data_IF_694287335657
#
_entry.id   IF_694287335657
#
_cell.length_a   1.000
_cell.length_b   1.000
_cell.length_c   1.000
_cell.angle_alpha   90.00
_cell.angle_beta   90.00
_cell.angle_gamma   90.00
#
_symmetry.space_group_name_H-M   'P 1'
#
loop_
_entity.id
_entity.type
_entity.pdbx_description
1 polymer ?
#
# COMPACT_ATOMS: atom_id res chain seq x y z
N UNK A 1 72.54 -29.77 -20.12
CA UNK A 1 73.43 -31.47 -19.87
C UNK A 1 71.10 -32.00 -20.11
N UNK A 2 71.16 -32.56 -21.29
CA UNK A 2 70.94 -33.74 -21.94
C UNK A 2 69.76 -34.56 -21.09
N UNK A 3 69.00 -34.89 -21.76
CA UNK A 3 68.20 -35.02 -23.09
C UNK A 3 67.88 -36.49 -22.43
N UNK A 4 66.55 -37.22 -22.48
CA UNK A 4 66.01 -37.97 -23.64
C UNK A 4 64.81 -38.09 -23.94
N UNK A 5 64.37 -38.22 -25.06
CA UNK A 5 62.96 -39.13 -25.79
C UNK A 5 63.26 -40.89 -25.03
N UNK A 6 62.35 -41.28 -25.19
CA UNK A 6 61.89 -42.66 -25.53
C UNK A 6 60.00 -42.73 -25.84
N UNK A 7 60.01 -43.45 -26.79
CA UNK A 7 58.77 -43.59 -27.72
C UNK A 7 57.86 -44.73 -26.93
N UNK A 8 56.70 -44.61 -27.32
CA UNK A 8 55.51 -45.92 -27.21
C UNK A 8 55.84 -47.42 -28.04
N UNK A 9 55.29 -48.13 -27.67
CA UNK A 9 54.35 -48.54 -28.84
C UNK A 9 52.90 -49.31 -28.29
N UNK A 10 52.24 -48.64 -29.49
CA UNK A 10 50.75 -49.33 -29.77
C UNK A 10 50.48 -50.95 -29.02
N UNK A 11 49.56 -51.23 -28.51
CA UNK A 11 48.45 -52.46 -28.42
C UNK A 11 46.91 -52.13 -28.67
N UNK A 12 46.70 -52.32 -29.61
CA UNK A 12 45.00 -52.37 -29.41
C UNK A 12 44.53 -54.03 -29.59
N UNK A 13 43.23 -54.30 -29.27
CA UNK A 13 42.73 -54.23 -28.92
C UNK A 13 41.74 -55.41 -27.69
N UNK A 14 41.28 -55.29 -26.75
CA UNK A 14 40.45 -56.31 -26.31
C UNK A 14 38.88 -56.07 -25.82
N UNK A 15 37.55 -56.22 -26.56
CA UNK A 15 36.76 -56.13 -26.41
C UNK A 15 36.03 -55.68 -25.22
N UNK A 16 35.45 -54.61 -25.26
CA UNK A 16 34.34 -53.84 -24.00
C UNK A 16 33.13 -54.51 -24.60
N UNK A 17 32.81 -55.61 -23.56
CA UNK A 17 31.06 -55.82 -23.36
C UNK A 17 30.11 -54.49 -23.09
N UNK A 18 28.72 -54.57 -23.96
CA UNK A 18 28.32 -53.84 -23.88
C UNK A 18 27.77 -53.80 -22.15
N UNK A 19 28.06 -52.70 -21.99
CA UNK A 19 27.49 -51.94 -20.36
C UNK A 19 25.98 -51.86 -20.58
N UNK A 20 25.04 -53.21 -20.22
CA UNK A 20 23.73 -53.06 -20.13
C UNK A 20 23.44 -51.47 -19.36
N UNK A 21 23.16 -50.53 -20.24
CA UNK A 21 22.42 -49.70 -19.05
C UNK A 21 21.16 -50.45 -18.42
N UNK A 22 21.81 -50.34 -16.88
CA UNK A 22 20.84 -50.43 -15.76
C UNK A 22 19.70 -49.14 -16.34
N UNK A 23 18.23 -49.70 -16.89
CA UNK A 23 17.50 -49.26 -16.77
C UNK A 23 16.88 -48.44 -15.05
N UNK A 24 16.81 -47.55 -14.91
CA UNK A 24 16.59 -46.17 -13.77
C UNK A 24 15.72 -46.81 -13.37
N UNK A 25 15.16 -47.46 -12.64
CA UNK A 25 13.53 -47.68 -12.39
C UNK A 25 12.60 -46.16 -12.51
N UNK A 26 11.17 -46.60 -13.11
CA UNK A 26 10.67 -45.61 -13.46
C UNK A 26 10.29 -44.97 -12.32
N UNK A 27 9.82 -43.61 -11.64
CA UNK A 27 9.97 -43.11 -10.16
C UNK A 27 8.57 -43.37 -10.22
N UNK A 28 8.30 -44.18 -9.17
CA UNK A 28 7.36 -45.15 -8.51
C UNK A 28 6.07 -44.03 -8.54
N UNK A 29 4.79 -43.88 -9.44
CA UNK A 29 3.84 -42.69 -9.07
C UNK A 29 3.66 -43.30 -6.93
N UNK A 30 3.87 -41.84 -6.99
CA UNK A 30 3.57 -41.60 -5.51
C UNK A 30 2.29 -41.61 -5.61
N UNK A 31 1.25 -41.70 -5.11
CA UNK A 31 -0.01 -41.52 -4.83
C UNK A 31 -0.05 -40.48 -4.30
N UNK A 32 -0.32 -39.18 -4.08
CA UNK A 32 -0.12 -38.18 -3.05
C UNK A 32 -1.83 -38.20 -2.43
N UNK A 33 -2.35 -39.10 -1.41
CA UNK A 33 -3.21 -39.44 -0.88
C UNK A 33 -4.03 -37.69 0.04
N UNK A 34 -4.93 -37.11 -0.54
CA UNK A 34 -5.48 -36.32 0.11
C UNK A 34 -5.56 -36.47 2.00
N UNK A 35 -4.49 -35.61 2.47
CA UNK A 35 -5.03 -35.79 4.19
C UNK A 35 -6.38 -34.97 4.44
N UNK A 36 -7.33 -35.61 4.58
CA UNK A 36 -8.76 -34.35 5.39
C UNK A 36 -8.36 -33.56 6.54
N UNK A 37 -8.28 -32.64 5.90
CA UNK A 37 -7.62 -31.34 6.89
C UNK A 37 -9.49 -31.21 7.81
N UNK A 38 -9.74 -31.97 8.58
CA UNK A 38 -10.78 -31.64 9.85
C UNK A 38 -10.59 -29.79 10.50
N UNK A 39 -9.31 -30.13 10.95
CA UNK A 39 -9.16 -29.25 11.53
C UNK A 39 -9.64 -27.71 10.71
N UNK A 40 -9.38 -27.76 9.30
CA UNK A 40 -10.01 -26.43 8.99
C UNK A 40 -11.56 -26.34 8.35
N UNK A 41 -12.37 -27.31 8.68
CA UNK A 41 -13.66 -27.50 8.65
C UNK A 41 -14.11 -27.09 10.01
N UNK A 42 -13.28 -27.45 10.81
CA UNK A 42 -13.93 -27.33 12.13
C UNK A 42 -13.76 -25.57 12.45
N UNK A 43 -12.49 -25.20 12.37
CA UNK A 43 -12.14 -23.86 12.18
C UNK A 43 -12.90 -23.01 11.06
N UNK A 44 -13.57 -23.36 10.10
CA UNK A 44 -14.86 -22.74 9.31
C UNK A 44 -15.82 -22.50 9.85
N UNK A 45 -16.14 -23.41 10.44
CA UNK A 45 -17.40 -23.53 11.40
C UNK A 45 -17.53 -22.87 12.36
N UNK A 46 -16.35 -22.88 13.28
CA UNK A 46 -16.27 -21.72 14.47
C UNK A 46 -15.95 -20.42 13.84
N UNK A 47 -15.74 -19.99 12.92
CA UNK A 47 -15.81 -18.88 12.35
C UNK A 47 -17.07 -18.09 11.85
N UNK A 48 -18.12 -19.17 11.19
CA UNK A 48 -19.44 -18.20 11.00
C UNK A 48 -20.38 -18.34 11.51
N UNK A 49 -19.64 -19.61 13.07
CA UNK A 49 -20.48 -19.47 14.12
C UNK A 49 -20.40 -18.00 15.39
N UNK A 50 -19.56 -17.61 14.94
CA UNK A 50 -18.80 -16.35 15.34
C UNK A 50 -19.48 -15.39 14.78
N UNK A 51 -19.49 -15.20 13.37
CA UNK A 51 -20.10 -14.24 12.81
C UNK A 51 -21.71 -13.91 12.89
N UNK A 52 -22.21 -15.30 13.00
CA UNK A 52 -23.72 -15.40 13.29
C UNK A 52 -23.98 -14.92 14.69
N UNK A 53 -23.33 -15.20 15.53
CA UNK A 53 -23.44 -14.93 16.49
C UNK A 53 -23.50 -13.32 17.05
N UNK A 54 -22.47 -12.48 16.35
CA UNK A 54 -22.25 -11.26 16.32
C UNK A 54 -23.48 -10.44 15.54
N UNK A 55 -23.62 -10.71 14.30
CA UNK A 55 -24.83 -10.98 13.39
C UNK A 55 -25.86 -10.40 14.61
N UNK A 56 -25.93 -11.80 15.14
CA UNK A 56 -27.56 -12.00 15.99
C UNK A 56 -27.74 -10.78 17.40
N UNK A 57 -26.42 -10.40 17.86
CA UNK A 57 -26.07 -9.54 18.67
C UNK A 57 -26.27 -8.13 18.16
N UNK A 58 -25.92 -7.76 17.15
CA UNK A 58 -26.14 -6.76 16.07
C UNK A 58 -27.83 -6.47 16.01
N UNK A 59 -28.17 -7.66 15.48
CA UNK A 59 -30.06 -7.57 15.35
C UNK A 59 -30.41 -7.47 16.78
N UNK A 60 -29.98 -7.55 17.51
CA UNK A 60 -31.18 -7.47 19.07
C UNK A 60 -30.60 -6.22 19.54
N UNK A 61 -29.55 -5.45 18.81
CA UNK A 61 -29.05 -4.43 19.65
C UNK A 61 -30.21 -3.28 19.11
N UNK A 62 -30.15 -1.74 20.07
CA UNK A 62 -31.24 -0.80 19.79
C UNK A 62 -30.46 0.15 18.72
N UNK A 63 -30.66 -0.43 17.45
CA UNK A 63 -29.93 0.65 16.87
C UNK A 63 -31.01 0.19 15.19
N UNK A 64 -31.72 1.55 15.06
CA UNK A 64 -32.49 1.81 14.21
C UNK A 64 -31.99 1.62 12.74
N UNK A 65 -32.28 0.52 12.02
CA UNK A 65 -31.46 0.21 10.81
C UNK A 65 -32.20 1.33 9.80
N UNK A 66 -33.62 1.46 9.80
CA UNK A 66 -34.13 2.30 8.94
C UNK A 66 -33.51 3.53 8.88
N UNK A 67 -33.13 4.58 9.82
CA UNK A 67 -32.23 5.49 9.81
C UNK A 67 -31.07 5.56 8.77
N UNK A 68 -30.67 4.37 9.20
CA UNK A 68 -28.82 4.31 8.51
C UNK A 68 -29.48 4.58 7.13
N UNK A 69 -30.31 3.32 6.85
CA UNK A 69 -30.95 3.29 5.17
C UNK A 69 -30.92 4.89 4.30
N UNK A 70 -32.07 5.34 5.30
CA UNK A 70 -32.53 7.04 5.24
C UNK A 70 -31.10 7.80 5.10
N UNK A 71 -30.72 7.53 5.99
CA UNK A 71 -29.48 8.68 5.93
C UNK A 71 -28.10 8.73 4.72
N UNK A 72 -28.19 7.36 4.60
CA UNK A 72 -26.98 6.86 3.62
C UNK A 72 -26.20 7.64 2.78
N UNK A 73 -27.72 8.44 1.74
CA UNK A 73 -27.70 9.24 0.80
C UNK A 73 -27.99 10.62 0.94
N UNK A 74 -28.12 11.24 2.21
CA UNK A 74 -28.34 12.09 2.47
C UNK A 74 -27.30 13.48 2.13
N UNK A 75 -27.84 14.85 1.58
CA UNK A 75 -27.10 15.53 0.81
C UNK A 75 -25.49 16.31 1.62
N UNK A 76 -25.68 16.08 3.10
CA UNK A 76 -24.81 16.41 4.03
C UNK A 76 -23.27 15.83 3.99
N UNK A 77 -24.14 14.47 4.07
CA UNK A 77 -23.38 12.77 4.32
C UNK A 77 -22.57 12.63 2.71
N UNK A 78 -23.33 12.91 1.84
CA UNK A 78 -22.98 12.60 -0.10
C UNK A 78 -21.76 13.97 0.22
N UNK A 79 -22.18 15.20 0.78
CA UNK A 79 -21.09 16.54 0.40
C UNK A 79 -19.73 16.26 1.38
N UNK A 80 -19.83 15.49 2.18
CA UNK A 80 -19.24 14.78 3.73
C UNK A 80 -18.28 13.53 2.71
N UNK A 81 -18.31 12.85 2.45
CA UNK A 81 -17.49 12.06 1.25
C UNK A 81 -16.82 12.71 0.08
N UNK A 82 -17.47 13.58 -0.61
CA UNK A 82 -16.85 15.03 -1.54
C UNK A 82 -15.78 15.38 -0.99
N UNK A 83 -15.91 16.13 0.30
CA UNK A 83 -14.75 16.85 1.07
C UNK A 83 -13.97 15.77 1.45
N UNK A 84 -14.48 14.58 2.05
CA UNK A 84 -13.18 13.56 2.62
C UNK A 84 -12.51 13.37 0.94
N UNK A 85 -12.68 12.83 -0.30
CA UNK A 85 -11.94 12.29 -1.40
C UNK A 85 -11.26 14.14 -1.77
N UNK A 86 -12.05 15.10 -1.95
CA UNK A 86 -11.37 16.15 -1.92
C UNK A 86 -10.08 16.58 -1.37
N UNK A 87 -10.17 16.38 0.48
CA UNK A 87 -9.18 16.40 1.12
C UNK A 87 -8.28 15.60 1.25
N UNK A 88 -7.68 14.22 0.77
CA UNK A 88 -6.90 13.35 0.29
C UNK A 88 -6.50 13.44 -1.01
N UNK A 89 -7.26 13.63 -1.73
CA UNK A 89 -6.18 13.84 -2.91
C UNK A 89 -5.58 15.09 -3.34
N UNK A 90 -5.74 16.50 -2.57
CA UNK A 90 -4.78 17.67 -2.55
C UNK A 90 -3.59 17.21 -1.80
N UNK A 91 -4.21 16.49 -0.54
CA UNK A 91 -2.98 16.42 0.75
C UNK A 91 -2.05 14.86 -0.04
N UNK A 92 -2.38 14.17 -0.79
CA UNK A 92 -1.76 13.53 -1.45
C UNK A 92 -0.81 13.90 -2.68
N UNK A 93 -1.54 14.82 -3.28
CA UNK A 93 -0.47 15.43 -4.48
C UNK A 93 0.33 16.27 -3.79
N UNK A 94 0.16 17.34 -2.77
CA UNK A 94 1.49 17.77 -1.96
C UNK A 94 2.04 17.19 -1.07
N UNK A 95 1.75 16.09 -0.47
CA UNK A 95 2.53 15.27 -0.06
C UNK A 95 3.32 14.38 -0.58
N UNK A 96 3.00 14.08 -1.66
CA UNK A 96 4.04 13.72 -3.08
C UNK A 96 4.96 14.45 -3.70
N UNK A 97 4.89 15.52 -3.74
CA UNK A 97 5.28 17.32 -3.92
C UNK A 97 6.54 16.94 -3.14
N UNK A 98 6.07 17.24 -1.74
CA UNK A 98 7.10 17.60 -1.12
C UNK A 98 7.99 16.45 -0.78
N UNK A 99 7.67 15.23 -0.40
CA UNK A 99 7.88 13.88 -0.55
C UNK A 99 9.01 13.38 -1.50
N UNK A 100 8.91 13.69 -2.89
CA UNK A 100 9.95 13.43 -3.88
C UNK A 100 11.14 14.95 -3.53
N UNK A 101 10.93 16.11 -3.34
CA UNK A 101 11.94 16.97 -2.99
C UNK A 101 12.56 16.38 -1.78
N UNK A 102 12.10 16.37 -0.67
CA UNK A 102 12.70 15.48 0.43
C UNK A 102 13.39 14.50 0.07
N UNK A 103 13.17 13.44 -0.57
CA UNK A 103 14.15 12.21 -0.72
C UNK A 103 15.28 12.45 -1.73
N UNK A 104 14.87 13.69 -2.33
CA UNK A 104 16.08 13.88 -3.62
C UNK A 104 17.23 15.11 -2.53
N UNK A 105 16.61 16.01 -1.26
CA UNK A 105 17.20 16.41 -0.16
C UNK A 105 18.14 15.34 0.25
N UNK A 106 17.24 14.32 0.80
CA UNK A 106 18.15 13.27 1.60
C UNK A 106 19.19 12.13 0.87
N UNK A 107 18.92 12.64 -0.40
CA UNK A 107 20.18 11.76 -0.86
C UNK A 107 21.23 12.13 -1.11
N UNK A 108 20.98 13.90 -0.98
CA UNK A 108 21.98 14.92 -1.52
C UNK A 108 23.57 14.26 -0.75
N UNK A 109 24.61 15.01 -1.25
CA UNK A 109 26.12 14.44 -0.71
C UNK A 109 26.16 15.42 0.44
N UNK A 110 25.64 16.26 0.04
CA UNK A 110 25.87 17.46 1.11
C UNK A 110 24.93 17.24 2.91
N UNK A 111 26.03 17.07 3.50
CA UNK A 111 25.72 16.27 4.97
C UNK A 111 24.62 17.33 5.70
N UNK A 112 24.89 18.55 5.70
CA UNK A 112 23.75 19.49 6.33
C UNK A 112 22.19 19.37 5.43
N UNK A 113 22.02 19.55 4.54
CA UNK A 113 20.59 19.22 3.98
C UNK A 113 20.65 17.63 3.55
N UNK A 114 21.12 16.33 3.89
CA UNK A 114 20.54 15.45 4.12
C UNK A 114 20.19 15.18 5.50
N UNK A 115 21.12 15.62 6.12
CA UNK A 115 20.48 15.88 7.62
C UNK A 115 19.03 16.65 8.16
N UNK A 116 19.05 17.83 7.51
CA UNK A 116 17.77 18.53 7.59
C UNK A 116 16.86 17.84 7.38
N UNK A 117 16.79 17.31 6.09
CA UNK A 117 15.52 15.89 5.43
C UNK A 117 15.24 15.14 6.63
N UNK A 118 16.31 14.35 7.11
CA UNK A 118 16.21 13.15 7.68
C UNK A 118 15.79 13.68 9.29
N UNK A 119 15.84 15.29 9.73
CA UNK A 119 15.10 15.58 11.27
C UNK A 119 13.47 15.50 10.76
N UNK A 120 13.46 16.39 9.57
CA UNK A 120 11.99 16.58 8.48
C UNK A 120 10.94 15.05 8.80
N UNK A 121 11.79 13.75 8.29
CA UNK A 121 11.13 13.01 8.11
C UNK A 121 11.23 12.22 9.56
N UNK A 122 11.98 12.17 10.19
CA UNK A 122 12.08 11.66 11.68
C UNK A 122 10.68 12.41 12.86
N UNK A 123 10.59 13.51 12.73
CA UNK A 123 9.73 14.17 13.46
C UNK A 123 8.45 13.94 12.83
N UNK A 124 8.01 13.67 12.06
CA UNK A 124 6.56 14.11 11.33
C UNK A 124 6.26 12.31 11.20
N UNK A 125 7.51 11.50 11.07
CA UNK A 125 6.89 9.97 11.25
C UNK A 125 6.91 9.47 12.80
N UNK A 126 7.32 10.24 13.17
CA UNK A 126 7.51 10.02 14.67
C UNK A 126 6.29 10.67 15.96
N UNK A 127 6.07 11.59 15.09
CA UNK A 127 4.64 12.50 15.75
C UNK A 127 3.10 11.54 15.28
N UNK A 128 2.37 11.13 16.18
CA UNK A 128 1.05 11.02 15.83
C UNK A 128 0.70 12.02 14.85
N UNK A 129 -0.11 11.99 13.75
CA UNK A 129 -0.99 12.79 13.06
C UNK A 129 -1.82 13.78 13.46
N UNK A 130 -3.04 13.08 14.03
CA UNK A 130 -3.68 13.45 15.21
C UNK A 130 -3.22 14.58 16.29
N UNK A 131 -2.33 14.66 16.52
CA UNK A 131 -1.51 15.33 17.45
C UNK A 131 -0.77 16.80 16.77
N UNK A 132 -0.72 16.43 14.96
CA UNK A 132 0.20 16.94 14.56
C UNK A 132 -1.42 18.15 13.92
N UNK A 133 -2.05 17.64 13.52
CA UNK A 133 -3.54 18.49 12.98
C UNK A 133 -3.75 19.12 14.38
N UNK A 134 -3.91 18.91 15.68
CA UNK A 134 -3.97 20.08 16.86
C UNK A 134 -2.99 20.81 16.76
N UNK A 135 -1.75 20.53 16.85
CA UNK A 135 -0.87 21.71 16.86
C UNK A 135 -1.16 22.52 16.10
N UNK A 136 -1.40 22.20 14.51
CA UNK A 136 -1.60 23.04 13.52
C UNK A 136 -3.05 24.26 13.64
N UNK A 137 -3.71 23.39 14.17
CA UNK A 137 -5.57 23.96 14.65
C UNK A 137 -5.13 25.09 15.76
N UNK A 138 -4.38 24.85 16.84
CA UNK A 138 -3.72 25.68 17.81
C UNK A 138 -2.83 26.79 17.56
N UNK A 139 -2.46 26.39 16.49
CA UNK A 139 -0.90 27.86 16.08
C UNK A 139 -0.72 28.80 16.48
N UNK A 140 -2.63 30.00 16.52
CA UNK A 140 -2.55 30.73 17.28
C UNK A 140 -2.36 31.06 18.71
N UNK A 141 -2.31 30.49 19.34
CA UNK A 141 -2.11 30.33 20.92
C UNK A 141 -0.74 30.96 21.10
N UNK A 142 0.24 30.63 20.25
CA UNK A 142 1.24 30.83 19.91
C UNK A 142 1.79 31.93 19.03
N UNK A 143 1.34 32.10 17.85
CA UNK A 143 1.66 33.18 16.48
C UNK A 143 0.42 33.65 16.53
N UNK A 144 -0.28 34.31 17.68
CA UNK A 144 -1.29 35.77 16.87
C UNK A 144 -1.57 35.74 15.52
N UNK A 145 -0.60 36.49 15.46
CA UNK A 145 -0.48 36.92 13.84
C UNK A 145 0.77 36.78 13.14
N UNK A 146 0.52 36.24 11.48
CA UNK A 146 1.48 35.59 10.55
C UNK A 146 2.13 37.50 10.02
N UNK A 147 2.98 37.39 10.38
CA UNK A 147 3.85 38.62 9.82
C UNK A 147 4.87 38.71 9.21
N UNK A 148 4.79 38.64 7.60
CA UNK A 148 5.99 38.14 6.89
C UNK A 148 6.23 39.62 6.20
N UNK A 149 7.28 40.13 6.90
CA UNK A 149 7.76 41.69 6.48
C UNK A 149 7.95 41.97 5.05
N UNK A 150 7.15 43.17 4.87
CA UNK A 150 6.57 43.97 3.02
C UNK A 150 5.96 42.69 2.31
N UNK A 151 5.54 41.47 2.71
CA UNK A 151 4.68 40.44 1.95
C UNK A 151 3.21 40.17 2.08
N UNK A 152 3.28 39.99 3.89
CA UNK A 152 1.44 39.85 3.93
C UNK A 152 1.60 39.82 5.66
N UNK A 153 0.78 40.46 5.97
CA UNK A 153 0.21 40.71 7.22
C UNK A 153 -1.30 39.97 7.83
N UNK A 154 -1.59 39.56 8.96
CA UNK A 154 -2.71 38.96 8.85
C UNK A 154 -2.67 37.82 10.81
N UNK A 155 -4.45 38.10 10.74
CA UNK A 155 -4.37 36.94 11.90
C UNK A 155 -4.35 35.84 11.55
N UNK A 156 -4.06 34.63 12.90
CA UNK A 156 -3.38 33.54 12.54
C UNK A 156 -4.40 32.70 12.54
N UNK A 157 -5.79 33.04 13.09
CA UNK A 157 -6.64 32.20 12.47
C UNK A 157 -7.66 32.22 11.44
N UNK A 158 -7.25 33.80 10.47
CA UNK A 158 -7.77 33.85 9.26
C UNK A 158 -6.80 32.74 8.48
N UNK A 159 -5.79 32.76 8.17
CA UNK A 159 -4.70 31.96 7.78
C UNK A 159 -5.26 30.69 7.98
N UNK A 160 -5.08 29.87 8.95
CA UNK A 160 -4.79 28.54 9.88
C UNK A 160 -6.85 28.11 10.09
N UNK A 161 -7.61 28.58 8.76
CA UNK A 161 -8.65 27.81 8.77
C UNK A 161 -9.14 26.46 8.92
N UNK A 162 -9.89 25.43 9.03
CA UNK A 162 -10.02 24.28 9.34
C UNK A 162 -9.36 23.69 8.57
N UNK A 163 -9.98 23.92 6.79
CA UNK A 163 -9.46 23.65 5.56
C UNK A 163 -7.89 23.16 5.72
N UNK A 164 -7.20 24.65 5.77
CA UNK A 164 -5.80 24.49 6.01
C UNK A 164 -5.22 24.39 6.75
N UNK A 165 -5.82 23.95 7.84
CA UNK A 165 -5.15 22.85 9.22
C UNK A 165 -5.04 21.36 8.81
N UNK A 166 -6.31 20.99 8.30
CA UNK A 166 -6.30 19.47 7.69
C UNK A 166 -5.18 19.16 6.37
N UNK A 167 -5.35 20.23 5.47
CA UNK A 167 -4.64 20.51 4.41
C UNK A 167 -3.20 20.21 5.02
N UNK A 168 -2.52 21.18 5.16
CA UNK A 168 -0.80 20.69 6.37
C UNK A 168 -0.77 19.89 7.00
N UNK A 169 -1.71 19.54 8.10
CA UNK A 169 -1.60 18.41 9.13
C UNK A 169 -1.63 16.88 8.01
N UNK A 170 -2.09 16.75 7.02
CA UNK A 170 -2.07 15.79 6.40
C UNK A 170 -1.23 15.73 5.52
N UNK A 171 -0.67 16.60 4.61
CA UNK A 171 0.19 17.16 3.72
C UNK A 171 1.55 16.42 3.69
N UNK A 172 1.89 17.04 5.34
CA UNK A 172 3.18 16.80 5.68
C UNK A 172 3.68 15.95 6.48
N UNK A 173 2.60 15.51 7.18
CA UNK A 173 2.64 14.09 7.75
C UNK A 173 2.88 13.20 6.29
N UNK A 174 2.44 12.95 5.37
CA UNK A 174 2.56 12.72 4.28
C UNK A 174 3.71 12.34 2.97
N UNK A 175 4.20 13.93 3.09
CA UNK A 175 5.18 14.27 2.25
C UNK A 175 6.22 13.54 3.07
N UNK A 176 6.40 13.37 4.37
CA UNK A 176 7.53 12.53 5.10
C UNK A 176 7.69 10.72 4.58
N UNK A 177 6.20 9.89 4.74
CA UNK A 177 6.47 8.65 4.60
C UNK A 177 6.02 8.89 2.74
N UNK A 178 6.23 9.55 2.25
CA UNK A 178 6.27 9.34 0.34
C UNK A 178 8.16 9.98 0.22
N UNK A 179 8.75 10.52 0.87
CA UNK A 179 10.31 10.66 1.55
C UNK A 179 11.10 9.81 1.04
N UNK A 180 10.62 9.04 2.22
CA UNK A 180 11.29 7.31 2.12
C UNK A 180 10.47 6.36 1.11
N UNK A 181 9.21 6.50 0.95
CA UNK A 181 9.21 5.24 -0.19
C UNK A 181 9.65 5.83 -1.47
N UNK A 182 9.88 6.87 -1.76
CA UNK A 182 10.60 7.38 -3.19
C UNK A 182 12.31 7.21 -2.92
N UNK A 183 12.75 7.61 -1.33
CA UNK A 183 14.12 6.71 -1.62
C UNK A 183 14.54 5.74 -1.65
N UNK A 184 13.83 5.17 -0.65
CA UNK A 184 13.49 3.33 -1.19
C UNK A 184 13.51 2.77 -2.28
N UNK A 185 12.37 3.16 -3.16
CA UNK A 185 12.50 2.60 -4.74
C UNK A 185 13.48 3.68 -5.48
N UNK A 186 14.53 4.41 -5.05
CA UNK A 186 15.55 5.00 -5.79
C UNK A 186 16.77 3.64 -5.57
N UNK A 187 16.94 4.01 -4.27
CA UNK A 187 18.46 2.64 -3.30
C UNK A 187 17.66 1.02 -4.01
N UNK A 188 16.15 0.73 -4.27
CA UNK A 188 16.19 -0.64 -4.77
C UNK A 188 16.93 -1.05 -6.38
N UNK A 189 17.25 0.35 -7.29
CA UNK A 189 17.61 -0.25 -8.43
C UNK A 189 19.30 -0.63 -8.21
N UNK A 190 19.37 -1.45 -8.82
CA UNK A 190 20.72 -2.62 -8.77
C UNK A 190 22.10 -1.17 -9.14
N UNK A 191 22.81 -0.64 -8.12
CA UNK A 191 24.11 -0.16 -8.05
C UNK A 191 25.17 -0.94 -9.94
N UNK A 192 24.91 -1.63 -10.28
CA UNK A 192 25.51 -1.51 -11.66
C UNK A 192 25.06 -1.31 -12.81
N UNK A 193 23.65 -0.71 -12.77
CA UNK A 193 23.37 0.02 -13.83
C UNK A 193 23.67 1.58 -13.46
N UNK A 194 23.82 1.75 -12.41
CA UNK A 194 24.33 3.05 -12.68
C UNK A 194 26.03 3.48 -12.96
N UNK A 195 27.18 2.68 -12.27
CA UNK A 195 27.89 1.87 -13.07
C UNK A 195 28.19 2.19 -14.53
N UNK A 196 27.12 1.11 -15.14
CA UNK A 196 27.24 0.97 -16.58
C UNK A 196 27.32 2.01 -17.32
N UNK A 197 26.33 2.75 -16.73
CA UNK A 197 25.76 4.12 -17.33
C UNK A 197 26.87 5.06 -17.28
N UNK A 198 27.30 5.02 -16.23
CA UNK A 198 28.40 6.06 -16.31
C UNK A 198 30.27 5.57 -16.99
N UNK A 199 30.21 4.28 -17.09
CA UNK A 199 31.12 3.78 -18.44
C UNK A 199 30.63 4.34 -19.74
N UNK A 200 29.24 3.71 -19.96
CA UNK A 200 28.75 4.62 -21.58
C UNK A 200 29.00 6.10 -21.74
N UNK A 201 29.86 6.71 -20.35
CA UNK A 201 29.66 8.36 -20.72
C UNK A 201 28.34 9.04 -20.33
N UNK A 202 27.33 8.25 -19.71
CA UNK A 202 26.32 9.02 -19.24
C UNK A 202 26.70 9.90 -18.07
N UNK A 203 26.01 10.97 -18.13
CA UNK A 203 25.96 12.31 -16.80
C UNK A 203 25.05 11.89 -16.39
N UNK A 204 25.18 11.91 -14.75
CA UNK A 204 24.60 11.59 -13.57
C UNK A 204 22.77 11.84 -13.57
N UNK A 205 22.62 13.39 -13.84
CA UNK A 205 21.13 13.59 -14.56
C UNK A 205 20.81 12.93 -15.92
N UNK A 206 21.22 12.13 -16.61
CA UNK A 206 20.76 11.16 -17.85
C UNK A 206 20.89 10.12 -17.23
N UNK A 207 21.72 8.91 -16.27
CA UNK A 207 21.39 8.17 -15.77
C UNK A 207 20.57 8.02 -14.85
N UNK A 208 20.03 9.30 -14.15
CA UNK A 208 18.55 9.15 -12.94
C UNK A 208 17.85 9.07 -13.85
N UNK A 209 17.94 10.32 -14.76
CA UNK A 209 16.19 10.24 -16.23
C UNK A 209 15.73 9.09 -16.53
N UNK A 210 17.11 8.25 -17.37
CA UNK A 210 16.64 7.27 -18.31
C UNK A 210 17.30 5.79 -18.09
N UNK A 211 17.54 5.48 -16.51
CA UNK A 211 18.05 4.58 -16.16
C UNK A 211 17.58 3.89 -15.12
N UNK A 212 17.52 4.88 -13.70
CA UNK A 212 17.71 4.34 -12.52
C UNK A 212 15.96 5.08 -12.35
N UNK A 213 15.09 6.33 -12.68
CA UNK A 213 13.67 6.26 -11.97
C UNK A 213 12.84 5.90 -12.86
N UNK A 214 12.74 5.09 -14.35
CA UNK A 214 12.29 4.15 -14.86
C UNK A 214 11.77 3.00 -13.78
N UNK A 215 13.27 2.21 -13.47
CA UNK A 215 13.34 0.91 -12.72
C UNK A 215 12.07 1.76 -11.13
N UNK A 216 12.88 2.73 -10.64
CA UNK A 216 12.62 3.39 -9.27
C UNK A 216 11.30 3.23 -9.25
N UNK A 217 10.48 4.01 -10.28
CA UNK A 217 8.83 4.08 -10.27
C UNK A 217 8.12 2.98 -10.35
N UNK A 218 8.57 1.73 -10.61
CA UNK A 218 7.75 0.58 -10.62
C UNK A 218 7.97 -0.26 -9.22
N UNK A 219 8.73 0.22 -8.19
CA UNK A 219 8.89 0.12 -7.16
C UNK A 219 7.93 1.13 -6.16
N UNK A 220 8.20 2.34 -6.53
CA UNK A 220 7.93 3.83 -5.79
C UNK A 220 6.11 3.58 -6.03
N UNK A 221 5.46 3.54 -7.13
CA UNK A 221 3.50 3.55 -7.98
C UNK A 221 3.28 2.63 -6.83
N UNK A 222 3.60 1.41 -6.30
CA UNK A 222 2.54 0.64 -5.76
C UNK A 222 2.37 1.29 -4.39
N UNK A 223 3.31 1.03 -3.31
CA UNK A 223 3.14 1.80 -2.07
C UNK A 223 2.38 3.47 -2.35
N UNK A 224 2.77 4.04 -2.82
CA UNK A 224 2.47 5.66 -3.59
C UNK A 224 0.65 4.63 -3.50
N UNK A 225 0.13 4.56 -3.77
CA UNK A 225 -1.44 4.15 -4.40
C UNK A 225 -1.99 3.25 -2.68
N UNK A 226 -0.87 2.65 -2.48
CA UNK A 226 -1.35 2.22 -0.66
C UNK A 226 -1.64 3.47 0.16
N UNK A 227 -0.68 4.28 0.24
CA UNK A 227 -0.66 5.24 1.18
C UNK A 227 -2.21 6.32 0.54
N UNK A 228 -2.39 6.52 -0.62
CA UNK A 228 -3.68 7.35 -1.29
C UNK A 228 -4.80 6.38 -0.57
N UNK A 229 -5.06 4.83 -0.57
CA UNK A 229 -5.83 4.48 0.44
C UNK A 229 -6.04 4.63 1.93
N UNK A 230 -4.96 5.07 2.59
CA UNK A 230 -4.77 5.41 4.36
C UNK A 230 -5.05 6.72 4.04
N UNK A 231 -4.77 7.25 3.03
CA UNK A 231 -4.95 9.05 3.70
C UNK A 231 -6.62 9.24 3.81
N UNK A 232 -7.20 8.49 2.84
CA UNK A 232 -8.86 8.21 2.82
C UNK A 232 -9.48 7.99 4.03
N UNK A 233 -8.67 7.27 5.00
CA UNK A 233 -8.96 6.38 6.22
C UNK A 233 -8.60 7.90 7.16
N UNK A 234 -7.47 8.13 7.39
CA UNK A 234 -6.94 8.97 7.87
C UNK A 234 -7.23 10.47 7.85
N UNK A 235 -7.98 11.08 6.90
CA UNK A 235 -8.41 12.22 6.88
C UNK A 235 -9.55 12.05 7.47
N UNK A 236 -9.97 11.14 8.17
CA UNK A 236 -11.37 11.01 9.56
C UNK A 236 -10.73 11.58 10.82
N UNK A 237 -9.12 11.89 10.89
CA UNK A 237 -8.88 12.76 12.16
C UNK A 237 -8.87 13.93 11.81
N UNK A 238 -9.09 14.64 10.66
CA UNK A 238 -9.49 16.48 10.27
C UNK A 238 -10.79 16.67 11.17
N UNK A 239 -11.38 15.94 11.58
CA UNK A 239 -12.62 16.32 12.54
C UNK A 239 -12.22 16.67 13.94
N UNK A 240 -10.92 16.79 13.89
CA UNK A 240 -10.41 17.64 15.20
C UNK A 240 -9.91 18.70 15.02
N UNK A 241 -9.94 19.44 14.01
CA UNK A 241 -9.69 20.56 13.78
C UNK A 241 -10.68 21.37 12.68
N UNK A 242 -12.08 20.52 13.07
CA UNK A 242 -13.48 21.12 12.61
C UNK A 242 -13.89 21.12 11.32
N UNK A 243 -13.18 20.87 10.27
CA UNK A 243 -13.42 20.43 9.00
C UNK A 243 -14.31 19.25 8.22
N UNK A 244 -15.24 20.25 7.83
CA UNK A 244 -16.48 19.12 7.63
C UNK A 244 -16.43 18.17 6.47
N UNK A 245 -15.70 17.07 6.76
CA UNK A 245 -15.60 15.89 5.95
C UNK A 245 -16.62 14.66 6.61
N UNK A 246 -16.06 13.29 6.30
CA UNK A 246 -17.24 12.92 6.08
C UNK A 246 -18.08 12.48 7.65
N UNK A 247 -16.83 11.84 7.88
CA UNK A 247 -17.04 11.44 9.78
C UNK A 247 -17.58 12.77 10.04
N UNK A 248 -17.09 14.10 10.20
CA UNK A 248 -17.88 15.07 11.04
C UNK A 248 -19.49 15.63 10.45
N UNK A 249 -19.53 15.53 9.37
CA UNK A 249 -21.00 15.68 8.86
C UNK A 249 -22.01 14.74 9.39
N UNK A 250 -21.34 13.10 9.03
CA UNK A 250 -22.29 12.36 10.14
C UNK A 250 -22.31 12.49 11.31
N UNK A 251 -21.15 12.87 12.23
CA UNK A 251 -21.58 13.06 13.35
C UNK A 251 -22.40 13.96 13.98
N UNK A 252 -22.32 15.22 13.24
CA UNK A 252 -23.54 16.30 13.12
C UNK A 252 -24.84 16.41 13.12
N UNK A 253 -25.17 14.98 12.15
CA UNK A 253 -26.04 14.70 11.90
C UNK A 253 -26.99 13.96 13.24
N UNK A 254 -25.70 12.69 13.37
CA UNK A 254 -26.12 12.20 14.66
C UNK A 254 -26.15 12.64 16.24
N UNK A 255 -25.38 13.36 16.39
CA UNK A 255 -25.89 14.79 17.05
C UNK A 255 -26.93 15.45 17.51
N UNK A 256 -27.43 15.40 16.69
CA UNK A 256 -28.98 16.53 16.21
C UNK A 256 -30.14 15.37 16.45
N UNK A 257 -30.17 14.25 16.07
CA UNK A 257 -31.14 13.39 15.50
C UNK A 257 -30.70 12.20 17.02
N UNK A 258 -29.98 12.50 17.70
CA UNK A 258 -29.42 11.23 18.91
C UNK A 258 -29.53 10.03 18.10
N UNK A 259 -28.89 9.77 17.15
CA UNK A 259 -28.89 8.30 16.23
C UNK A 259 -27.55 8.55 15.83
N UNK A 260 -26.56 8.45 17.24
CA UNK A 260 -24.86 8.39 16.98
C UNK A 260 -24.42 7.27 16.31
N UNK A 261 -25.26 5.88 16.78
CA UNK A 261 -24.32 4.56 16.38
C UNK A 261 -25.11 4.45 14.49
N UNK A 262 -26.05 5.07 14.53
CA UNK A 262 -26.16 4.93 13.24
C UNK A 262 -25.35 5.82 11.92
N UNK A 263 -25.30 6.66 12.53
CA UNK A 263 -24.53 8.04 12.22
C UNK A 263 -23.19 7.85 11.92
N UNK A 264 -22.58 6.39 12.82
CA UNK A 264 -20.97 5.62 12.55
C UNK A 264 -21.34 5.15 11.68
N UNK A 265 -22.36 3.79 11.85
CA UNK A 265 -22.33 2.95 10.55
C UNK A 265 -22.77 3.76 9.00
N UNK A 266 -23.12 4.99 8.65
CA UNK A 266 -23.74 5.35 7.65
C UNK A 266 -22.00 6.18 7.24
N UNK A 267 -21.23 6.60 8.33
CA UNK A 267 -19.89 6.70 8.03
C UNK A 267 -19.28 5.61 7.31
N UNK A 268 -18.79 4.75 8.15
CA UNK A 268 -17.91 3.01 8.15
C UNK A 268 -18.84 2.50 6.36
N UNK A 269 -19.86 2.54 6.36
CA UNK A 269 -20.62 2.03 4.75
C UNK A 269 -19.94 3.24 3.94
N UNK A 270 -19.52 4.22 4.21
CA UNK A 270 -19.03 5.31 2.86
C UNK A 270 -17.17 5.09 2.84
N UNK A 271 -16.77 4.69 3.66
CA UNK A 271 -15.19 4.55 3.99
C UNK A 271 -14.88 3.37 3.56
N UNK A 272 -15.78 2.12 3.53
CA UNK A 272 -16.02 0.70 3.07
C UNK A 272 -15.58 1.03 1.44
N UNK A 273 -16.77 1.83 0.85
CA UNK A 273 -17.39 2.13 -0.70
C UNK A 273 -16.31 2.79 -0.94
N UNK A 274 -15.47 3.66 -0.54
CA UNK A 274 -14.26 4.70 -1.12
C UNK A 274 -13.04 3.80 -1.24
N UNK A 275 -12.81 3.42 0.23
CA UNK A 275 -11.28 2.35 -0.32
C UNK A 275 -11.76 1.29 -0.56
N UNK A 276 -12.85 0.55 -0.97
CA UNK A 276 -13.12 -0.15 -2.00
C UNK A 276 -12.43 0.04 -3.58
N UNK A 277 -13.35 1.05 -3.55
CA UNK A 277 -13.57 1.79 -5.41
C UNK A 277 -11.69 1.55 -5.83
N UNK A 278 -11.14 1.93 -4.69
CA UNK A 278 -9.85 2.70 -4.87
C UNK A 278 -8.69 1.35 -4.64
N UNK A 279 -9.38 0.56 -3.44
CA UNK A 279 -8.41 -0.80 -3.88
C UNK A 279 -8.61 -1.48 -5.22
N UNK A 280 -9.65 -1.64 -5.90
CA UNK A 280 -9.74 -1.93 -7.19
C UNK A 280 -8.74 -1.43 -8.04
N UNK A 281 -8.74 0.00 -8.15
CA UNK A 281 -7.62 0.68 -8.97
C UNK A 281 -6.39 0.32 -8.67
N UNK A 282 -6.04 0.13 -7.67
CA UNK A 282 -4.90 -0.22 -6.96
C UNK A 282 -4.30 -1.65 -7.50
N UNK A 283 -5.79 -2.47 -7.09
CA UNK A 283 -5.20 -3.46 -7.68
C UNK A 283 -4.57 -4.01 -9.27
N UNK A 284 -5.30 -3.27 -10.15
CA UNK A 284 -4.66 -3.05 -11.07
C UNK A 284 -3.28 -2.68 -11.86
N UNK A 285 -3.08 -1.04 -10.89
CA UNK A 285 -2.18 -0.27 -10.90
C UNK A 285 -1.10 -1.41 -10.51
N UNK A 286 -1.14 -1.79 -9.41
CA UNK A 286 0.44 -3.01 -8.79
C UNK A 286 0.16 -4.17 -10.15
N UNK A 287 -0.74 -4.63 -10.78
CA UNK A 287 -0.71 -5.92 -11.84
C UNK A 287 -0.25 -4.86 -12.54
N UNK A 288 -0.03 -3.88 -13.57
CA UNK A 288 0.81 -2.97 -14.15
C UNK A 288 1.77 -2.94 -14.09
N UNK A 289 2.33 -2.59 -13.21
CA UNK A 289 3.73 -2.25 -12.84
C UNK A 289 4.68 -3.69 -12.46
N UNK A 290 4.07 -4.07 -11.55
CA UNK A 290 4.65 -5.81 -11.34
C UNK A 290 4.95 -6.53 -12.90
N UNK A 291 4.76 -6.00 -14.06
CA UNK A 291 5.27 -6.70 -15.37
C UNK A 291 6.59 -6.62 -15.42
N UNK A 292 7.31 -7.62 -15.40
CA UNK A 292 9.15 -7.13 -15.75
C UNK A 292 9.60 -7.60 -14.44
N UNK A 293 8.88 -7.62 -12.87
CA UNK A 293 10.17 -8.12 -12.04
C UNK A 293 9.67 -9.54 -11.93
N UNK A 294 8.32 -10.03 -11.87
CA UNK A 294 7.90 -11.14 -11.62
C UNK A 294 7.94 -12.26 -12.48
N UNK A 295 8.52 -13.26 -12.21
CA UNK A 295 8.45 -14.55 -13.30
C UNK A 295 7.09 -14.98 -13.02
N UNK A 296 6.12 -14.98 -12.79
CA UNK A 296 4.74 -15.14 -12.76
C UNK A 296 4.03 -14.04 -12.59
N UNK A 297 2.66 -13.57 -12.66
CA UNK A 297 1.85 -12.36 -12.28
C UNK A 297 0.67 -12.98 -11.90
N UNK A 298 0.34 -12.48 -10.21
CA UNK A 298 -0.60 -13.23 -9.36
C UNK A 298 -1.77 -13.61 -10.33
N UNK A 299 -2.67 -14.36 -9.87
CA UNK A 299 -4.01 -14.67 -10.32
C UNK A 299 -5.12 -13.54 -9.86
N UNK A 300 -5.80 -12.76 -11.16
CA UNK A 300 -6.82 -12.54 -10.53
C UNK A 300 -7.76 -12.73 -9.52
N UNK A 301 -8.53 -12.25 -8.71
CA UNK A 301 -9.55 -12.32 -7.54
C UNK A 301 -10.69 -13.39 -8.91
N UNK A 302 -10.71 -12.79 -9.55
CA UNK A 302 -11.90 -13.69 -10.52
C UNK A 302 -11.73 -15.13 -10.97
N UNK A 303 -10.22 -14.81 -11.78
CA UNK A 303 -9.54 -16.15 -11.72
C UNK A 303 -9.02 -16.49 -10.56
N UNK A 304 -8.82 -16.49 -9.49
CA UNK A 304 -9.05 -17.37 -8.16
C UNK A 304 -9.95 -18.00 -7.97
N UNK A 305 -10.88 -17.52 -8.07
CA UNK A 305 -12.52 -17.38 -7.64
C UNK A 305 -12.40 -18.70 -8.88
N UNK A 306 -12.37 -18.70 -10.11
CA UNK A 306 -12.44 -19.83 -11.05
C UNK A 306 -12.00 -20.26 -11.22
N UNK A 307 -10.44 -20.74 -10.75
CA UNK A 307 -9.27 -21.92 -10.31
C UNK A 307 -9.80 -22.52 -9.08
N UNK A 308 -10.27 -22.04 -8.18
CA UNK A 308 -10.83 -22.58 -6.65
C UNK A 308 -12.18 -23.39 -7.37
N UNK A 309 -13.26 -23.21 -7.95
CA UNK A 309 -14.13 -23.54 -8.10
C UNK A 309 -14.18 -24.64 -9.36
N UNK A 310 -13.06 -24.52 -10.26
CA UNK A 310 -12.90 -25.72 -11.27
C UNK A 310 -12.09 -26.60 -10.39
N UNK A 311 -11.71 -26.22 -9.30
CA UNK A 311 -10.68 -27.06 -8.62
C UNK A 311 -11.32 -28.05 -7.52
N UNK A 312 -12.90 -27.31 -7.21
CA UNK A 312 -13.92 -28.28 -6.32
C UNK A 312 -14.89 -29.04 -7.24
N UNK A 313 -14.67 -28.60 -9.04
CA UNK A 313 -15.98 -29.33 -9.50
C UNK A 313 -15.09 -30.46 -9.99
N UNK A 314 -13.48 -30.15 -10.56
CA UNK A 314 -12.98 -31.52 -10.45
C UNK A 314 -12.29 -32.52 -9.98
N UNK A 315 -12.93 -32.60 -8.47
CA UNK A 315 -12.50 -33.50 -7.58
C UNK A 315 -13.48 -35.26 -7.84
N UNK A 316 -12.54 -35.81 -8.50
CA UNK A 316 -12.91 -37.07 -9.17
C UNK A 316 -13.89 -37.59 -7.46
N UNK A 317 -15.47 -37.71 -7.81
CA UNK A 317 -15.55 -38.64 -6.83
C UNK A 317 -15.50 -40.24 -6.61
N UNK A 318 -14.79 -39.80 -5.62
CA UNK A 318 -14.48 -41.19 -5.20
C UNK A 318 -15.07 -42.15 -4.73
N UNK A 319 -15.48 -43.11 -5.86
CA UNK A 319 -16.12 -44.64 -6.20
C UNK A 319 -15.67 -45.13 -4.69
N UNK A 320 -15.86 -46.04 -4.35
CA UNK A 320 -15.85 -46.59 -3.35
C UNK A 320 -16.49 -47.64 -4.28
N UNK A 321 -15.75 -48.85 -4.76
CA UNK A 321 -15.62 -49.59 -4.93
C UNK A 321 -15.31 -50.61 -4.09
N UNK A 322 -16.38 -51.20 -3.38
CA UNK A 322 -16.12 -52.93 -2.72
C UNK A 322 -15.24 -53.81 -2.69
#
# INVERSE_FOLDING_TARGET
MTDKFDKAPAGSPAGQAPVSKGATPAPENIKAIPVPHVGRWISGIVVIGLLAALGYAFSQGNIQWHAVGDKLFDSSVVAGAGRTLLISVLAMVLGVILGVVLAVIRLSKNPVTSWVAWLYIWFFRGTPVYVQLLLWFNLALIFPVLNIPFIYKDEMTDVMTPFMCALLGLALNEAAYMAEICRAGIQSVDEGQTEASHALGMTQAKTMRRVVLPQALRVIIPPTGNEFINMLKTSSLVYAVTYNELLRSTSQIGSTSYAVMEMLFVASIWYIVMTSVFSVGQYYLERRFARGSLRSLPLTPLQRIKVNLAAFSNRPSGGVSA
#
